data_IF_643914399799
#
_entry.id   IF_643914399799
#
_cell.length_a   1.000
_cell.length_b   1.000
_cell.length_c   1.000
_cell.angle_alpha   90.00
_cell.angle_beta   90.00
_cell.angle_gamma   90.00
#
_symmetry.space_group_name_H-M   'P 1'
#
loop_
_entity.id
_entity.type
_entity.pdbx_description
1 polymer ?
#
# COMPACT_ATOMS: atom_id res chain seq x y z
N UNK A 1 3.41 -3.67 6.87
CA UNK A 1 1.98 -3.98 5.78
C UNK A 1 0.98 -3.45 6.90
N UNK A 2 -0.58 -3.34 6.48
CA UNK A 2 -1.51 -3.45 7.36
C UNK A 2 -2.17 -4.59 6.88
N UNK A 3 -2.61 -4.91 8.13
CA UNK A 3 -3.34 -6.36 8.31
C UNK A 3 -4.65 -6.41 8.83
N UNK A 4 -6.11 -6.78 7.74
CA UNK A 4 -6.90 -6.77 7.94
C UNK A 4 -7.80 -8.02 7.71
N UNK A 5 -8.42 -8.38 8.38
CA UNK A 5 -9.23 -9.83 8.67
C UNK A 5 -9.86 -9.98 7.64
N UNK A 6 -10.57 -9.05 7.02
CA UNK A 6 -11.44 -9.32 5.72
C UNK A 6 -12.15 -8.53 5.25
N UNK A 7 -11.25 -8.24 3.81
CA UNK A 7 -11.48 -9.46 3.08
C UNK A 7 -9.85 -9.31 2.40
N UNK A 8 -8.70 -9.11 3.01
CA UNK A 8 -7.87 -8.39 2.27
C UNK A 8 -6.35 -9.28 3.58
N UNK A 9 -7.04 -10.29 3.78
CA UNK A 9 -5.79 -11.33 4.89
C UNK A 9 -5.24 -12.36 4.03
N UNK A 10 -5.83 -12.99 3.21
CA UNK A 10 -5.82 -13.76 1.97
C UNK A 10 -4.35 -13.11 1.03
N UNK A 11 -4.86 -11.60 0.69
CA UNK A 11 -3.87 -11.02 0.34
C UNK A 11 -2.50 -10.56 0.78
N UNK A 12 -2.79 -10.39 2.31
CA UNK A 12 -1.66 -10.10 3.28
C UNK A 12 -0.55 -11.52 3.11
N UNK A 13 -1.09 -12.62 3.56
CA UNK A 13 -0.77 -13.80 3.05
C UNK A 13 0.28 -14.00 1.73
N UNK A 14 -0.41 -14.01 0.69
CA UNK A 14 -0.42 -14.34 -0.34
C UNK A 14 1.75 -13.11 -0.21
N UNK A 15 0.78 -11.97 -0.01
CA UNK A 15 2.41 -11.00 -0.05
C UNK A 15 3.37 -11.77 0.69
N UNK A 16 3.45 -11.86 2.08
CA UNK A 16 4.32 -13.08 2.74
C UNK A 16 4.79 -13.81 2.34
N UNK A 17 4.25 -14.94 2.25
CA UNK A 17 4.49 -16.07 1.12
C UNK A 17 5.55 -15.76 0.14
N UNK A 18 5.17 -14.78 -0.86
CA UNK A 18 5.59 -14.24 -2.06
C UNK A 18 7.30 -13.76 -1.37
N UNK A 19 7.14 -12.68 -0.36
CA UNK A 19 8.78 -12.14 -0.26
C UNK A 19 9.36 -13.51 0.17
N UNK A 20 8.84 -14.43 1.40
CA UNK A 20 9.58 -15.44 1.48
C UNK A 20 10.04 -16.36 0.79
N UNK A 21 9.39 -16.62 -0.13
CA UNK A 21 9.78 -17.67 -1.61
C UNK A 21 10.75 -17.33 -2.37
N UNK A 22 10.85 -15.46 -2.52
CA UNK A 22 11.91 -14.98 -3.05
C UNK A 22 13.03 -14.25 -3.13
N UNK A 23 12.81 -14.30 -1.47
CA UNK A 23 13.84 -13.49 -0.94
C UNK A 23 15.24 -14.81 -0.67
N UNK A 24 16.31 -14.62 -1.43
CA UNK A 24 17.87 -15.46 -1.04
C UNK A 24 17.87 -15.61 0.81
N UNK A 25 17.65 -14.44 1.21
CA UNK A 25 17.55 -14.59 2.94
C UNK A 25 16.26 -14.34 3.67
N UNK A 26 15.48 -15.16 3.71
CA UNK A 26 14.31 -14.75 4.03
C UNK A 26 14.38 -14.73 5.72
N UNK A 27 15.27 -15.38 6.26
CA UNK A 27 15.36 -15.45 7.66
C UNK A 27 15.43 -14.14 8.15
N UNK A 28 16.34 -13.11 7.34
CA UNK A 28 16.92 -11.79 7.39
C UNK A 28 15.21 -10.25 7.57
N UNK A 29 14.53 -11.27 7.02
CA UNK A 29 13.62 -10.93 7.12
C UNK A 29 12.25 -10.48 7.97
N UNK A 30 12.18 -9.20 8.81
CA UNK A 30 11.22 -9.30 9.97
C UNK A 30 9.52 -8.33 9.56
N UNK A 31 8.46 -8.95 9.65
CA UNK A 31 7.28 -8.24 9.17
C UNK A 31 7.05 -7.59 10.02
N UNK A 32 6.24 -6.50 10.02
CA UNK A 32 5.64 -5.79 10.60
C UNK A 32 4.63 -5.15 10.27
N UNK A 33 3.23 -5.39 10.76
CA UNK A 33 1.74 -5.34 10.79
C UNK A 33 1.18 -4.43 11.69
N UNK A 34 0.37 -3.64 11.35
CA UNK A 34 -0.58 -2.93 11.95
C UNK A 34 -1.84 -3.02 11.53
N UNK A 35 -2.69 -3.20 12.95
CA UNK A 35 -3.66 -4.47 13.01
C UNK A 35 -4.86 -3.79 14.34
N UNK A 36 -6.47 -3.81 13.61
CA UNK A 36 -6.97 -3.54 14.60
C UNK A 36 -7.04 -4.05 16.33
N UNK A 37 -7.07 -3.75 17.57
CA UNK A 37 -6.93 -4.89 18.23
C UNK A 37 -7.61 -5.33 18.47
N UNK A 38 -8.82 -5.76 17.83
CA UNK A 38 -9.75 -6.27 18.09
C UNK A 38 -9.61 -7.76 17.26
N UNK A 39 -9.02 -7.83 16.26
CA UNK A 39 -8.29 -8.78 15.82
C UNK A 39 -7.52 -9.29 15.91
N UNK A 40 -6.40 -8.90 16.79
CA UNK A 40 -4.78 -9.44 17.11
C UNK A 40 -4.53 -10.79 17.48
N UNK A 41 -5.29 -11.29 18.10
CA UNK A 41 -5.41 -13.30 18.99
C UNK A 41 -5.25 -13.44 17.76
N UNK A 42 -6.32 -13.31 16.72
CA UNK A 42 -7.14 -14.20 15.28
C UNK A 42 -5.67 -14.06 14.58
N UNK A 43 -5.51 -12.92 14.28
CA UNK A 43 -4.45 -12.79 13.38
C UNK A 43 -3.20 -13.27 13.74
N UNK A 44 -2.44 -13.30 15.07
CA UNK A 44 -1.53 -13.54 15.40
C UNK A 44 -1.54 -14.91 15.06
N UNK A 45 -2.41 -15.78 15.74
CA UNK A 45 -2.86 -17.33 15.11
C UNK A 45 -2.60 -17.71 13.77
N UNK A 46 -3.00 -16.84 13.13
CA UNK A 46 -3.77 -17.17 11.79
C UNK A 46 -2.33 -17.02 10.91
N UNK A 47 -1.26 -16.06 11.28
CA UNK A 47 0.44 -16.07 11.07
C UNK A 47 1.15 -16.94 11.71
N UNK A 48 1.15 -16.78 12.39
CA UNK A 48 1.55 -18.29 13.34
C UNK A 48 1.60 -19.88 12.79
N UNK A 49 0.56 -20.26 12.67
CA UNK A 49 0.10 -21.26 11.84
C UNK A 49 0.29 -21.38 10.43
N UNK A 50 0.14 -20.53 9.34
CA UNK A 50 0.62 -20.39 8.54
C UNK A 50 1.73 -20.66 8.56
N UNK A 51 2.80 -19.45 9.17
CA UNK A 51 4.13 -19.14 8.80
C UNK A 51 4.51 -19.47 10.20
N UNK A 52 4.99 -20.82 10.48
CA UNK A 52 5.62 -20.88 11.87
C UNK A 52 7.03 -20.31 12.67
N UNK A 53 7.81 -20.29 11.56
CA UNK A 53 9.16 -19.80 12.05
C UNK A 53 9.38 -18.07 11.19
N UNK A 54 8.32 -17.49 11.34
CA UNK A 54 8.34 -15.87 10.35
C UNK A 54 8.25 -14.92 11.66
N UNK A 55 9.33 -14.56 11.30
CA UNK A 55 9.91 -13.25 12.40
C UNK A 55 8.79 -12.11 12.06
N UNK A 56 7.90 -11.81 13.34
CA UNK A 56 7.02 -10.92 12.68
C UNK A 56 6.56 -9.62 14.12
N UNK A 57 6.02 -9.48 14.06
CA UNK A 57 5.47 -7.74 15.03
C UNK A 57 3.63 -7.72 14.53
N UNK A 58 2.86 -7.49 15.35
CA UNK A 58 1.91 -6.89 15.33
C UNK A 58 1.71 -5.91 16.36
N UNK A 59 1.16 -4.08 15.50
CA UNK A 59 0.77 -3.58 16.37
C UNK A 59 -0.18 -2.92 16.64
N UNK A 60 -0.73 -2.40 17.36
CA UNK A 60 -2.24 -2.08 17.95
C UNK A 60 -2.37 -0.34 17.07
N UNK A 61 -3.18 -0.71 15.56
CA UNK A 61 -4.03 0.59 15.27
C UNK A 61 -4.98 1.11 16.04
N UNK A 62 -5.01 2.05 16.63
CA UNK A 62 -6.28 2.29 17.25
C UNK A 62 -7.19 3.32 16.04
N UNK A 63 -8.03 3.19 15.62
CA UNK A 63 -9.23 3.55 14.42
C UNK A 63 -9.76 4.87 14.94
N UNK A 64 -9.65 5.41 16.46
CA UNK A 64 -10.32 6.88 16.89
C UNK A 64 -9.19 7.85 16.65
N UNK A 65 -7.55 7.01 16.12
CA UNK A 65 -6.92 8.25 15.81
C UNK A 65 -6.76 8.98 14.36
N UNK A 66 -7.76 8.57 13.46
CA UNK A 66 -7.93 9.03 12.27
C UNK A 66 -9.37 9.10 12.30
N UNK A 67 -10.85 8.40 12.88
CA UNK A 67 -12.07 8.60 12.23
C UNK A 67 -12.36 9.59 11.89
N UNK A 68 -12.00 10.85 13.18
CA UNK A 68 -12.03 12.41 12.91
C UNK A 68 -11.47 12.91 11.85
N UNK A 69 -10.54 12.52 10.68
CA UNK A 69 -10.02 13.02 10.07
C UNK A 69 -10.46 12.80 8.60
N UNK A 70 -11.24 11.04 8.61
CA UNK A 70 -11.25 10.77 7.06
C UNK A 70 -12.93 11.20 6.94
N UNK A 71 -12.79 11.68 5.69
CA UNK A 71 -14.10 12.12 4.72
C UNK A 71 -14.25 11.24 3.55
N UNK A 72 -15.43 10.63 3.66
CA UNK A 72 -16.37 9.74 2.85
C UNK A 72 -15.35 9.96 0.98
N UNK A 73 -14.81 8.49 0.66
CA UNK A 73 -14.51 8.44 -0.49
C UNK A 73 -15.25 8.32 -1.77
N UNK A 74 -15.09 8.47 -3.33
CA UNK A 74 -15.70 7.54 -4.24
C UNK A 74 -15.68 5.99 -4.23
N UNK A 75 -15.08 5.94 -3.16
CA UNK A 75 -15.13 3.85 -2.82
C UNK A 75 -15.31 4.54 -0.97
N UNK A 76 -16.12 3.55 -0.93
CA UNK A 76 -16.27 2.82 0.79
C UNK A 76 -15.11 2.45 1.39
N UNK A 77 -15.08 1.50 0.63
CA UNK A 77 -13.51 1.04 1.05
C UNK A 77 -12.47 1.41 1.05
N UNK A 78 -12.10 2.76 0.84
CA UNK A 78 -11.33 3.11 0.71
C UNK A 78 -11.30 4.34 2.76
N UNK A 79 -12.43 4.44 2.65
CA UNK A 79 -12.85 5.32 4.09
C UNK A 79 -12.47 4.56 5.15
N UNK A 80 -11.83 3.17 5.66
CA UNK A 80 -11.81 2.19 6.22
C UNK A 80 -10.37 2.66 7.09
N UNK A 81 -10.24 3.29 8.40
CA UNK A 81 -9.50 3.69 8.98
C UNK A 81 -8.25 2.89 9.07
N UNK A 82 -7.93 1.47 8.74
CA UNK A 82 -6.87 0.97 8.31
C UNK A 82 -5.85 1.31 7.05
N UNK A 83 -6.81 1.84 6.28
CA UNK A 83 -6.04 2.16 4.77
C UNK A 83 -5.28 3.63 5.09
N UNK A 84 -5.55 4.62 6.52
CA UNK A 84 -4.42 5.93 6.49
C UNK A 84 -3.69 5.11 7.77
N UNK A 85 -3.45 3.88 8.15
CA UNK A 85 -2.44 3.42 9.49
C UNK A 85 -1.40 3.77 8.71
N UNK A 86 -1.10 3.22 7.15
CA UNK A 86 0.67 4.19 7.18
C UNK A 86 0.93 5.48 6.63
N UNK A 87 0.21 6.18 7.22
CA UNK A 87 0.20 7.07 7.77
C UNK A 87 1.61 7.49 9.06
N UNK A 88 0.95 6.79 10.02
CA UNK A 88 1.31 6.69 11.41
C UNK A 88 2.71 5.40 11.38
N UNK A 89 3.08 5.39 10.65
CA UNK A 89 4.16 4.14 10.93
C UNK A 89 5.17 4.18 12.03
N UNK A 90 5.98 5.50 10.95
CA UNK A 90 6.73 6.39 12.02
C UNK A 90 6.90 6.61 13.47
N UNK A 91 5.16 6.61 13.70
CA UNK A 91 4.94 6.72 15.51
C UNK A 91 4.62 5.59 16.14
N UNK A 92 3.97 4.68 15.23
CA UNK A 92 3.65 2.96 15.91
C UNK A 92 4.69 2.09 16.07
N UNK A 93 5.93 2.25 14.84
CA UNK A 93 6.88 1.34 14.97
C UNK A 93 8.18 2.08 16.09
N UNK A 94 9.03 1.03 16.71
CA UNK A 94 9.69 1.27 17.77
C UNK A 94 11.02 2.35 17.32
N UNK A 95 11.76 2.98 17.91
CA UNK A 95 12.76 4.19 17.66
C UNK A 95 13.82 3.48 17.10
N UNK A 96 13.73 2.36 17.09
CA UNK A 96 15.20 1.52 16.93
C UNK A 96 15.22 1.21 15.21
N UNK A 97 13.57 1.03 15.18
CA UNK A 97 13.30 1.19 13.40
C UNK A 97 13.61 2.03 12.94
N UNK A 98 15.19 2.25 11.87
CA UNK A 98 14.95 3.56 11.21
C UNK A 98 14.34 3.21 9.56
N UNK A 99 14.20 2.41 9.45
CA UNK A 99 14.01 2.35 7.71
C UNK A 99 13.21 0.93 7.77
N UNK A 100 11.93 1.34 6.68
CA UNK A 100 10.90 -0.06 6.17
C UNK A 100 11.20 0.08 4.91
N UNK A 101 10.48 -1.24 4.35
CA UNK A 101 9.27 -1.22 2.96
C UNK A 101 7.82 -1.86 3.50
N UNK A 102 7.42 -0.38 2.99
CA UNK A 102 5.96 -0.82 2.99
C UNK A 102 5.38 -1.34 1.87
N UNK A 103 4.48 -2.20 2.29
CA UNK A 103 3.99 -3.08 1.01
C UNK A 103 2.23 -3.11 1.36
N UNK A 104 1.51 -2.34 0.22
CA UNK A 104 0.27 -2.53 0.25
C UNK A 104 -0.13 -4.44 0.46
N UNK A 105 -1.50 -4.58 0.93
CA UNK A 105 -1.80 -6.62 1.11
C UNK A 105 -2.28 -6.98 -0.06
N UNK A 106 -2.45 -6.25 -1.45
CA UNK A 106 -3.00 -6.64 -3.22
C UNK A 106 -1.70 -6.95 -4.11
N UNK A 107 -0.52 -7.54 -3.36
CA UNK A 107 0.34 -7.68 -4.34
C UNK A 107 1.32 -9.16 -4.07
N UNK A 108 2.50 -9.45 -5.07
CA UNK A 108 3.00 -10.35 -4.83
C UNK A 108 4.54 -9.92 -5.12
N UNK A 109 5.44 -10.44 -4.97
CA UNK A 109 7.38 -9.95 -5.34
C UNK A 109 7.50 -11.06 -5.62
N UNK A 110 8.19 -11.10 -7.03
CA UNK A 110 8.98 -12.59 -7.49
C UNK A 110 10.14 -12.15 -7.98
N UNK A 111 10.98 -11.50 -6.99
CA UNK A 111 12.16 -11.01 -6.60
C UNK A 111 12.95 -10.31 -5.28
N UNK A 112 14.15 -10.52 -5.52
CA UNK A 112 14.70 -10.78 -3.82
C UNK A 112 14.13 -9.51 -3.32
N UNK A 113 13.54 -9.35 -2.94
CA UNK A 113 13.24 -7.95 -1.25
C UNK A 113 14.51 -7.06 -1.48
N UNK A 114 15.57 -7.96 -0.99
CA UNK A 114 16.80 -6.85 -0.31
C UNK A 114 17.43 -5.69 -1.68
N UNK A 115 17.26 -6.69 -2.78
CA UNK A 115 17.47 -5.48 -4.30
C UNK A 115 16.82 -4.38 -3.74
N UNK A 116 15.16 -3.96 -3.44
CA UNK A 116 14.79 -2.79 -3.07
C UNK A 116 14.70 -2.36 -2.23
N UNK A 117 15.30 -2.85 -0.86
CA UNK A 117 15.86 -2.22 0.58
C UNK A 117 17.43 -1.49 0.28
N UNK A 118 18.50 -2.35 -0.75
CA UNK A 118 19.56 -1.31 -1.23
C UNK A 118 19.47 0.14 -1.38
N UNK A 119 18.12 0.12 -2.36
CA UNK A 119 18.13 1.42 -2.72
C UNK A 119 18.43 2.60 -2.21
N UNK A 120 19.45 3.92 -2.97
CA UNK A 120 20.01 4.95 -1.77
C UNK A 120 18.60 5.97 -2.31
N UNK A 121 18.20 6.47 -0.84
CA UNK A 121 17.33 7.30 -0.67
C UNK A 121 17.77 8.57 -0.84
N UNK A 122 19.05 8.82 -1.08
CA UNK A 122 19.80 9.87 -1.07
C UNK A 122 19.10 11.45 -0.15
N UNK A 123 18.79 12.31 -0.45
CA UNK A 123 17.82 13.48 0.18
C UNK A 123 16.85 12.88 0.75
N UNK A 124 16.09 12.10 -0.54
CA UNK A 124 14.79 12.25 0.44
C UNK A 124 14.05 10.81 1.39
N UNK A 125 13.10 11.03 1.69
CA UNK A 125 12.43 10.80 3.09
C UNK A 125 11.88 9.16 2.60
N UNK A 126 11.31 9.16 1.57
CA UNK A 126 10.74 7.43 0.43
C UNK A 126 11.47 7.46 -0.73
N UNK A 127 11.88 6.32 -1.26
CA UNK A 127 11.33 6.03 -2.29
C UNK A 127 10.22 4.98 -3.00
N UNK A 128 9.93 5.49 -4.49
CA UNK A 128 8.83 4.59 -5.07
C UNK A 128 8.88 4.81 -6.66
N UNK A 129 8.19 3.73 -7.45
CA UNK A 129 7.93 4.18 -8.54
C UNK A 129 7.16 5.40 -9.15
N UNK A 130 7.74 5.96 -9.77
CA UNK A 130 7.12 7.34 -10.00
C UNK A 130 6.74 7.57 -11.68
N UNK A 131 5.70 8.12 -11.94
CA UNK A 131 4.78 8.22 -12.90
C UNK A 131 4.57 9.35 -13.27
N UNK A 132 5.40 10.30 -13.94
CA UNK A 132 5.25 11.97 -14.39
C UNK A 132 4.27 12.20 -15.14
N UNK A 133 3.57 11.13 -16.11
CA UNK A 133 2.67 11.09 -17.39
C UNK A 133 1.38 11.65 -16.62
N UNK A 134 1.19 11.16 -15.39
CA UNK A 134 -0.14 11.54 -14.65
C UNK A 134 -0.44 12.56 -14.98
N UNK A 135 -1.99 13.19 -15.05
CA UNK A 135 -2.45 14.35 -15.11
C UNK A 135 -2.94 14.42 -13.35
N UNK A 136 -2.73 15.05 -12.80
CA UNK A 136 -2.80 15.27 -11.30
C UNK A 136 -4.22 16.22 -11.22
N UNK A 137 -5.18 16.71 -12.17
CA UNK A 137 -6.26 16.92 -12.39
C UNK A 137 -7.54 15.91 -12.08
N UNK A 138 -6.81 14.67 -12.28
CA UNK A 138 -7.65 13.63 -11.63
C UNK A 138 -7.69 12.81 -10.37
N UNK A 139 -6.80 13.67 -9.91
CA UNK A 139 -6.49 12.80 -7.95
C UNK A 139 -7.02 14.61 -7.23
N UNK A 140 -7.16 15.47 -7.81
CA UNK A 140 -8.03 16.77 -6.74
C UNK A 140 -9.32 17.52 -7.31
N UNK A 141 -10.06 17.96 -7.26
CA UNK A 141 -11.03 17.96 -7.34
C UNK A 141 -11.00 19.85 -7.60
N UNK A 142 -11.71 20.07 -8.54
CA UNK A 142 -11.57 21.54 -9.02
C UNK A 142 -11.78 22.49 -8.02
N UNK A 143 -12.14 22.44 -6.95
CA UNK A 143 -11.87 23.11 -5.69
C UNK A 143 -10.48 23.23 -5.03
N UNK A 144 -9.82 22.13 -5.12
CA UNK A 144 -8.17 22.11 -5.18
C UNK A 144 -7.99 23.20 -6.30
N UNK A 145 -7.67 22.97 -7.65
CA UNK A 145 -7.06 23.78 -8.52
C UNK A 145 -7.54 25.30 -8.47
N UNK A 146 -8.72 25.70 -8.69
CA UNK A 146 -9.17 26.86 -7.93
C UNK A 146 -8.77 27.96 -7.12
N UNK A 147 -8.24 27.06 -6.31
CA UNK A 147 -7.99 27.55 -5.06
C UNK A 147 -6.22 28.04 -4.78
N UNK A 148 -5.29 29.16 -5.11
CA UNK A 148 -4.33 29.17 -5.22
C UNK A 148 -3.65 28.96 -4.17
N UNK A 149 -4.20 28.90 -2.94
CA UNK A 149 -3.31 28.55 -1.35
C UNK A 149 -3.88 26.84 -1.13
N UNK A 150 -3.95 26.31 -2.02
CA UNK A 150 -3.82 24.76 -1.80
C UNK A 150 -2.79 24.52 -3.65
N UNK A 151 -3.24 24.67 -4.32
CA UNK A 151 -2.53 24.64 -5.66
C UNK A 151 -1.14 24.78 -5.66
N UNK A 152 -0.57 26.22 -4.74
CA UNK A 152 0.42 26.51 -4.42
C UNK A 152 1.11 25.54 -3.95
N UNK A 153 1.00 24.15 -2.99
CA UNK A 153 1.56 23.15 -2.41
C UNK A 153 2.81 23.06 -3.58
N UNK A 154 2.24 23.11 -5.24
CA UNK A 154 2.87 22.15 -6.31
C UNK A 154 4.05 23.41 -6.72
N UNK A 155 3.85 24.44 -6.44
CA UNK A 155 4.86 25.49 -7.32
C UNK A 155 5.96 25.32 -6.73
N UNK A 156 6.94 25.65 -7.73
CA UNK A 156 8.44 24.67 -7.70
C UNK A 156 8.92 23.78 -7.19
N UNK A 157 7.72 22.75 -7.06
CA UNK A 157 8.08 20.95 -7.60
C UNK A 157 7.77 20.85 -9.01
N UNK A 158 8.08 19.22 -9.10
CA UNK A 158 7.73 18.74 -10.18
C UNK A 158 7.38 17.61 -9.92
N UNK A 159 5.90 17.95 -9.73
CA UNK A 159 4.97 16.62 -9.10
C UNK A 159 4.89 15.94 -9.88
N UNK A 160 5.64 14.48 -9.88
CA UNK A 160 5.65 13.12 -10.12
C UNK A 160 4.14 12.42 -9.48
N UNK A 161 3.33 11.21 -9.80
CA UNK A 161 2.31 10.47 -9.28
C UNK A 161 3.25 9.10 -9.12
N UNK A 162 2.83 8.82 -7.72
CA UNK A 162 3.54 7.80 -7.46
C UNK A 162 2.43 6.74 -6.44
N UNK A 163 2.58 5.39 -6.38
CA UNK A 163 1.42 4.78 -6.06
C UNK A 163 2.10 4.20 -4.71
N UNK A 164 1.14 4.51 -3.54
CA UNK A 164 1.29 4.58 -1.66
C UNK A 164 1.63 3.13 -1.40
N UNK A 165 1.50 2.15 -2.45
CA UNK A 165 0.97 0.48 -1.85
C UNK A 165 2.76 0.08 -1.54
N UNK A 166 3.58 0.37 -2.38
CA UNK A 166 5.19 -0.05 -2.54
C UNK A 166 6.12 1.57 -1.80
N UNK A 167 6.62 1.09 -1.10
CA UNK A 167 7.31 2.58 -0.81
C UNK A 167 8.82 1.77 0.40
N UNK A 168 9.64 2.53 0.04
CA UNK A 168 11.05 2.43 0.71
C UNK A 168 10.91 3.76 1.83
N UNK A 169 11.16 3.53 3.32
CA UNK A 169 11.01 4.71 3.83
C UNK A 169 11.91 4.69 4.75
N UNK A 170 12.84 6.29 5.18
CA UNK A 170 13.78 6.53 6.45
C UNK A 170 12.89 7.11 7.58
N UNK A 171 12.97 5.85 8.08
CA UNK A 171 11.80 6.87 9.38
C UNK A 171 12.50 7.39 10.64
N UNK A 172 13.94 7.90 10.26
CA UNK A 172 14.75 9.07 11.22
C UNK A 172 14.45 10.16 10.63
N UNK A 173 14.21 10.68 9.01
CA UNK A 173 13.87 11.35 8.48
C UNK A 173 12.65 11.90 8.13
N UNK A 174 11.20 10.78 8.29
CA UNK A 174 10.19 10.53 8.64
C UNK A 174 9.85 11.56 10.32
N UNK A 175 10.40 11.28 11.47
CA UNK A 175 10.68 11.61 12.25
C UNK A 175 10.75 13.16 12.63
N UNK A 176 11.58 13.22 12.18
CA UNK A 176 12.24 14.31 12.34
C UNK A 176 11.80 15.45 11.90
N UNK A 177 11.73 15.38 10.49
CA UNK A 177 10.49 16.26 9.83
C UNK A 177 9.21 16.25 10.01
N UNK A 178 8.78 15.28 10.94
CA UNK A 178 7.39 15.01 11.39
C UNK A 178 6.43 14.96 10.52
N UNK A 179 6.56 14.29 9.50
CA UNK A 179 5.53 13.87 7.90
C UNK A 179 4.52 12.93 8.49
N UNK A 180 4.12 13.30 10.01
CA UNK A 180 2.75 12.40 10.21
C UNK A 180 1.96 13.78 10.33
N UNK A 181 2.65 14.85 10.56
CA UNK A 181 1.47 15.67 10.54
C UNK A 181 1.16 16.69 9.51
N UNK A 182 2.73 16.86 8.69
CA UNK A 182 2.06 17.30 7.43
C UNK A 182 0.75 16.38 6.63
N UNK A 183 0.75 15.22 6.77
CA UNK A 183 -0.08 14.50 6.30
C UNK A 183 -1.33 14.76 6.64
N UNK A 184 -1.23 14.53 8.11
CA UNK A 184 -3.22 15.12 8.81
C UNK A 184 -3.50 16.51 8.38
N UNK A 185 -2.26 17.31 8.44
CA UNK A 185 -2.64 18.82 7.96
C UNK A 185 -3.72 18.62 6.90
N UNK A 186 -3.73 18.14 5.53
CA UNK A 186 -4.07 17.94 4.28
C UNK A 186 -5.63 17.47 4.55
N UNK A 187 -5.10 16.28 5.66
CA UNK A 187 -6.34 15.60 5.85
C UNK A 187 -7.98 16.26 6.42
N UNK A 188 -6.80 17.34 7.27
CA UNK A 188 -7.73 18.53 8.33
C UNK A 188 -8.43 19.22 7.06
N UNK A 189 -7.67 19.67 6.28
CA UNK A 189 -7.97 20.38 4.94
C UNK A 189 -8.98 20.00 4.04
N UNK A 190 -8.75 18.43 3.48
CA UNK A 190 -10.13 17.63 3.10
C UNK A 190 -11.62 17.81 3.73
N UNK A 191 -11.63 17.25 4.46
CA UNK A 191 -12.52 17.12 6.07
C UNK A 191 -13.33 18.77 5.52
N UNK A 192 -13.13 19.88 5.76
CA UNK A 192 -13.36 21.10 5.69
C UNK A 192 -13.81 21.94 4.02
N UNK A 193 -12.93 21.25 3.27
CA UNK A 193 -12.76 21.96 1.87
C UNK A 193 -13.33 20.86 0.59
N UNK A 194 -12.95 19.57 0.82
CA UNK A 194 -13.24 18.49 0.26
C UNK A 194 -12.65 18.78 -1.35
N UNK A 195 -11.09 18.95 -1.14
CA UNK A 195 -10.55 19.00 -1.95
C UNK A 195 -9.65 17.59 -3.05
N UNK A 196 -10.31 16.70 -2.87
CA UNK A 196 -9.75 15.06 -3.47
C UNK A 196 -11.00 14.11 -2.87
N UNK A 197 -11.10 12.62 -3.25
CA UNK A 197 -11.77 11.94 -3.24
C UNK A 197 -11.54 10.50 -3.32
N UNK A 198 -10.16 10.29 -3.28
CA UNK A 198 -9.17 9.04 -3.36
C UNK A 198 -8.49 8.25 -2.42
N UNK A 199 -9.28 8.31 -1.22
CA UNK A 199 -9.04 8.18 0.25
C UNK A 199 -7.55 8.56 0.86
N UNK A 200 -6.51 7.67 1.45
CA UNK A 200 -5.50 7.91 1.69
C UNK A 200 -4.22 8.58 0.92
N UNK A 201 -4.35 8.12 -0.65
CA UNK A 201 -3.46 8.51 -1.63
C UNK A 201 -3.05 10.31 -1.80
N UNK A 202 -4.01 11.12 -1.65
CA UNK A 202 -4.18 12.42 -2.19
C UNK A 202 -2.70 13.19 -0.95
N UNK A 203 -3.10 12.84 0.49
CA UNK A 203 -2.57 13.55 1.29
C UNK A 203 -0.73 12.73 1.15
N UNK A 204 -0.02 11.98 0.46
CA UNK A 204 0.77 11.62 0.12
C UNK A 204 1.42 12.22 -1.06
N UNK A 205 0.42 12.28 -2.14
CA UNK A 205 1.09 13.62 -3.46
C UNK A 205 1.25 14.87 -2.79
N UNK A 206 0.23 15.55 -1.77
CA UNK A 206 0.52 17.05 -1.73
C UNK A 206 1.64 16.96 -1.11
N UNK A 207 2.01 16.19 -0.21
CA UNK A 207 3.22 16.09 1.10
C UNK A 207 4.80 15.60 -0.03
N UNK A 208 4.39 14.81 -0.58
CA UNK A 208 5.71 14.46 -1.40
C UNK A 208 6.03 14.46 -3.24
N UNK A 209 4.72 14.63 -3.78
CA UNK A 209 5.14 14.54 -4.96
C UNK A 209 6.17 15.34 -5.51
N UNK A 210 7.67 14.87 -6.75
CA UNK A 210 8.32 16.16 -6.81
C UNK A 210 9.49 15.77 -5.79
N UNK A 211 9.72 15.25 -3.99
CA UNK A 211 10.35 14.75 -3.33
C UNK A 211 10.10 13.69 -2.86
N UNK A 212 10.64 12.84 -3.78
CA UNK A 212 10.40 11.09 -3.48
C UNK A 212 11.65 10.82 -4.92
N UNK A 213 12.68 9.92 -4.03
CA UNK A 213 13.67 8.59 -4.96
C UNK A 213 12.64 8.06 -5.68
N UNK A 214 13.27 8.38 -7.10
CA UNK A 214 12.06 7.54 -8.80
C UNK A 214 12.93 5.64 -8.24
N UNK A 215 12.35 4.88 -8.08
CA UNK A 215 12.37 3.81 -7.97
C UNK A 215 12.07 3.23 -9.05
N UNK A 216 13.20 1.92 -9.61
CA UNK A 216 12.59 1.67 -10.89
C UNK A 216 11.16 0.59 -11.00
N UNK A 217 10.68 1.22 -12.20
CA UNK A 217 9.23 0.53 -12.56
C UNK A 217 8.62 -0.81 -12.37
N UNK A 218 9.94 -1.43 -12.07
CA UNK A 218 9.59 -3.32 -12.19
C UNK A 218 8.88 -3.61 -10.58
N UNK A 219 9.43 -2.48 -9.81
CA UNK A 219 8.86 -2.54 -8.35
C UNK A 219 7.38 -2.49 -7.82
N UNK A 220 6.91 -1.79 -8.64
CA UNK A 220 5.03 -1.66 -8.52
C UNK A 220 4.62 -1.65 -10.05
N UNK A 221 4.63 -2.81 -10.62
CA UNK A 221 3.30 -3.24 -11.57
C UNK A 221 2.21 -3.19 -11.54
N UNK A 222 1.67 -1.77 -11.32
CA UNK A 222 0.37 -1.13 -10.67
C UNK A 222 -0.69 -1.18 -12.02
N UNK A 223 -2.21 -1.56 -11.32
CA UNK A 223 -3.46 -0.98 -12.13
C UNK A 223 -3.88 -2.17 -11.97
N UNK A 224 -3.09 -3.82 -11.42
CA UNK A 224 -3.59 -4.64 -11.93
C UNK A 224 -5.25 -5.28 -11.06
N UNK A 225 -5.92 -4.37 -10.60
CA UNK A 225 -6.91 -4.76 -9.85
C UNK A 225 -7.79 -4.27 -11.20
N UNK A 226 -7.57 -3.88 -12.10
CA UNK A 226 -8.08 -3.57 -13.30
C UNK A 226 -9.13 -1.73 -13.46
N UNK A 227 -9.36 -1.76 -14.46
CA UNK A 227 -10.23 0.03 -14.84
C UNK A 227 -10.90 0.00 -13.87
N UNK A 228 -10.83 1.48 -13.17
CA UNK A 228 -11.87 1.40 -11.65
C UNK A 228 -13.40 1.84 -12.83
N UNK A 229 -13.16 1.91 -13.85
CA UNK A 229 -14.53 2.02 -14.72
C UNK A 229 -15.48 1.55 -14.82
N UNK A 230 -14.53 0.42 -16.05
CA UNK A 230 -14.78 -0.82 -16.76
C UNK A 230 -14.91 -2.35 -16.30
N UNK A 231 -13.59 -2.30 -15.08
CA UNK A 231 -13.49 -3.73 -14.31
C UNK A 231 -12.43 -4.37 -15.08
N UNK A 232 -11.82 -3.51 -16.70
CA UNK A 232 -10.98 -4.09 -17.85
C UNK A 232 -9.74 -4.82 -16.90
N UNK A 233 -9.38 -6.03 -17.60
CA UNK A 233 -8.13 -6.54 -17.04
C UNK A 233 -6.95 -5.86 -17.50
N UNK A 234 -6.00 -5.13 -16.93
CA UNK A 234 -5.00 -4.43 -17.40
C UNK A 234 -3.71 -5.26 -17.68
N UNK A 235 -3.06 -4.99 -18.88
CA UNK A 235 -1.13 -5.90 -19.21
C UNK A 235 -0.31 -4.73 -17.83
N UNK A 236 0.50 -6.00 -18.44
CA UNK A 236 1.74 -5.34 -17.36
C UNK A 236 2.34 -4.18 -18.29
N UNK A 237 3.00 -3.32 -17.39
CA UNK A 237 3.84 -1.92 -17.95
C UNK A 237 5.11 -2.76 -18.29
N UNK A 238 5.84 -1.94 -19.63
CA UNK A 238 6.68 -2.39 -19.95
C UNK A 238 8.15 -2.51 -19.23
N UNK A 239 9.08 -3.30 -19.62
CA UNK A 239 9.78 -3.51 -18.74
C UNK A 239 9.72 -4.84 -17.94
N UNK A 240 10.87 -4.92 -17.26
CA UNK A 240 11.11 -5.85 -16.54
C UNK A 240 10.28 -6.18 -14.83
N UNK A 241 9.98 -7.05 -14.08
CA UNK A 241 8.74 -7.40 -12.99
C UNK A 241 9.53 -7.93 -11.87
N UNK A 242 9.26 -7.05 -11.21
CA UNK A 242 9.81 -8.11 -9.74
C UNK A 242 8.67 -7.65 -8.70
N UNK A 243 7.97 -6.81 -8.57
CA UNK A 243 6.80 -7.18 -8.72
C UNK A 243 5.42 -6.82 -8.82
N UNK A 244 4.16 -7.33 -8.62
CA UNK A 244 2.90 -7.82 -9.29
C UNK A 244 1.80 -6.63 -8.17
N UNK A 245 1.05 -5.91 -8.65
CA UNK A 245 -0.10 -5.06 -7.98
C UNK A 245 -1.47 -4.66 -8.27
N UNK A 246 -2.26 -5.65 -8.04
CA UNK A 246 -3.50 -5.15 -7.92
C UNK A 246 -4.19 -4.09 -7.30
N UNK A 247 -3.52 -2.97 -7.19
CA UNK A 247 -4.11 -1.46 -6.78
C UNK A 247 -5.40 -1.30 -7.77
N UNK A 248 -6.64 -1.26 -7.27
CA UNK A 248 -7.50 -0.76 -7.73
C UNK A 248 -8.91 -1.30 -6.93
N UNK A 249 -10.29 -1.87 -7.66
CA UNK A 249 -11.25 -2.94 -7.43
C UNK A 249 -11.02 -4.30 -7.29
N UNK A 250 -10.92 -4.55 -8.34
CA UNK A 250 -10.23 -6.15 -8.86
C UNK A 250 -9.40 -7.07 -7.43
N UNK A 251 -9.67 -7.89 -6.79
CA UNK A 251 -9.06 -8.44 -6.11
C UNK A 251 -8.22 -9.62 -6.84
N UNK A 252 -7.48 -10.33 -6.95
CA UNK A 252 -7.33 -11.59 -7.66
C UNK A 252 -7.84 -12.86 -6.90
N UNK A 253 -7.82 -13.17 -5.76
CA UNK A 253 -8.75 -13.61 -4.74
C UNK A 253 -10.07 -13.52 -4.85
N UNK A 254 -10.78 -12.70 -5.63
CA UNK A 254 -12.31 -12.80 -5.34
C UNK A 254 -12.80 -12.68 -6.99
N UNK A 255 -11.54 -12.52 -8.09
CA UNK A 255 -11.69 -12.50 -9.53
C UNK A 255 -11.41 -14.36 -9.50
N UNK A 256 -10.66 -15.01 -9.28
CA UNK A 256 -10.50 -16.50 -9.07
C UNK A 256 -11.80 -17.16 -8.52
N UNK A 257 -12.49 -17.04 -7.60
CA UNK A 257 -13.27 -17.28 -6.80
C UNK A 257 -14.71 -17.29 -7.33
N UNK A 258 -15.06 -15.80 -7.69
CA UNK A 258 -16.01 -15.72 -8.95
C UNK A 258 -15.98 -16.02 -10.16
N UNK A 259 -14.72 -16.99 -10.94
CA UNK A 259 -14.36 -17.58 -12.12
C UNK A 259 -14.64 -16.80 -13.03
N UNK A 260 -13.74 -15.31 -12.89
CA UNK A 260 -13.54 -14.23 -13.40
C UNK A 260 -12.42 -13.76 -13.41
N UNK A 261 -11.74 -14.77 -13.45
CA UNK A 261 -9.99 -13.90 -13.40
C UNK A 261 -9.70 -13.36 -14.62
N UNK A 262 -9.16 -12.78 -14.72
CA UNK A 262 -7.88 -11.62 -15.25
C UNK A 262 -6.70 -13.04 -15.42
N UNK A 263 -5.85 -12.98 -16.36
CA UNK A 263 -4.45 -13.76 -17.09
C UNK A 263 -3.65 -13.84 -16.14
N UNK A 264 -3.17 -12.35 -15.10
CA UNK A 264 -2.85 -12.28 -14.09
C UNK A 264 -3.11 -12.68 -13.11
N UNK A 265 -4.23 -12.92 -12.83
CA UNK A 265 -4.30 -13.71 -11.19
C UNK A 265 -4.16 -14.84 -11.20
N UNK A 266 -4.12 -15.75 -12.24
CA UNK A 266 -3.11 -16.92 -11.79
C UNK A 266 -1.73 -17.08 -11.69
N UNK A 267 -1.17 -15.66 -11.66
CA UNK A 267 -0.15 -15.47 -11.28
C UNK A 267 0.10 -15.35 -9.96
N UNK A 268 -1.04 -14.76 -9.05
CA UNK A 268 -0.94 -14.69 -7.97
C UNK A 268 -2.09 -15.95 -7.02
N UNK A 269 -2.54 -16.77 -7.89
CA UNK A 269 -2.94 -18.20 -7.09
C UNK A 269 -2.42 -19.27 -6.08
N UNK A 270 -1.09 -19.18 -6.91
CA UNK A 270 -0.22 -20.41 -5.89
C UNK A 270 0.29 -19.27 -4.38
N UNK A 271 0.08 -18.43 -4.18
CA UNK A 271 0.34 -17.52 -3.26
C UNK A 271 -0.94 -17.76 -2.08
N UNK A 272 -2.00 -18.52 -2.55
CA UNK A 272 -3.14 -18.16 -1.85
C UNK A 272 -2.92 -19.34 -0.66
N UNK A 273 -2.59 -19.28 0.35
CA UNK A 273 -2.47 -20.28 1.34
C UNK A 273 -4.20 -20.88 1.90
N UNK A 274 -4.57 -19.45 2.02
CA UNK A 274 -6.10 -19.65 2.85
C UNK A 274 -7.30 -19.91 1.65
N UNK A 275 -6.81 -20.08 0.83
CA UNK A 275 -7.96 -20.81 0.11
C UNK A 275 -8.55 -21.68 0.39
N UNK A 276 -9.83 -21.99 0.19
CA UNK A 276 -10.35 -23.37 1.15
C UNK A 276 -10.48 -23.70 0.01
N UNK A 277 -9.36 -25.31 0.21
CA UNK A 277 -9.74 -26.54 -0.57
C UNK A 277 -11.34 -27.18 -0.84
N UNK A 278 -12.05 -26.23 -1.79
CA UNK A 278 -13.67 -27.40 -1.85
C UNK A 278 -13.31 -29.04 -1.86
N UNK A 279 -13.20 -28.85 -0.59
CA UNK A 279 -12.94 -30.44 -0.32
C UNK A 279 -13.61 -31.21 -1.74
N UNK A 280 -13.20 -32.61 -2.10
CA UNK A 280 -13.11 -32.98 -3.17
C UNK A 280 -14.67 -33.37 -3.24
N UNK A 281 -15.18 -32.29 -4.51
CA UNK A 281 -16.41 -33.30 -4.97
C UNK A 281 -16.70 -34.23 -5.88
N UNK A 282 -15.90 -35.17 -6.27
CA UNK A 282 -16.11 -36.73 -6.57
C UNK A 282 -16.82 -37.35 -5.96
N UNK A 283 -18.16 -36.96 -6.65
CA UNK A 283 -19.19 -38.36 -6.30
C UNK A 283 -20.35 -38.34 -7.14
#
# INVERSE_FOLDING_TARGET
>A
MTLDYSPYLRGSIAAVLSVLQHSTCPENTVFHFLATPHHHPHLHKTIQSTFPYLHFHLYPFDPTTVNHLISSSIRHALDQPLNYARIYLADLLPTAITRIIYLDSDLIVVDDISNLWKINLNSHVLGAPEYCHANFSHYFTNKFWSNHFFSSTFKNRNPCYFNTGVMVIDLIKWREFNFTKKLEYWMRIQKRHRIYELGSLPPFLLVFAGNVEGVEHRWNQHGLGGDNIEGLCRDLHPGPVSLLHWSGKGKPWLRLDAKRACTLDNMWAPYDLLRHQSLFSDS
#
